data_IF_731052245401
#
_entry.id   IF_731052245401
#
_cell.length_a   1.000
_cell.length_b   1.000
_cell.length_c   1.000
_cell.angle_alpha   90.00
_cell.angle_beta   90.00
_cell.angle_gamma   90.00
#
_symmetry.space_group_name_H-M   'P 1'
#
loop_
_entity.id
_entity.type
_entity.pdbx_description
1 polymer ?
#
# COMPACT_ATOMS: atom_id res chain seq x y z
N UNK A 1 16.73 6.23 10.15
CA UNK A 1 15.49 6.72 10.51
C UNK A 1 13.98 6.81 9.95
N UNK A 2 13.38 5.59 10.59
CA UNK A 2 11.87 4.93 9.81
C UNK A 2 10.77 5.77 9.73
N UNK A 3 10.04 5.43 8.75
CA UNK A 3 8.78 6.08 8.42
C UNK A 3 7.99 5.02 9.36
N UNK A 4 6.85 5.48 10.46
CA UNK A 4 6.12 4.40 10.99
C UNK A 4 4.19 5.48 10.69
N UNK A 5 3.69 4.71 10.10
CA UNK A 5 2.58 4.89 9.66
C UNK A 5 1.20 3.97 10.15
N UNK A 6 0.48 4.47 11.31
CA UNK A 6 -0.50 3.88 11.23
C UNK A 6 -1.80 4.27 10.36
N UNK A 7 -2.43 2.98 9.87
CA UNK A 7 -3.33 2.92 8.83
C UNK A 7 -4.57 3.52 9.20
N UNK A 8 -4.77 3.65 10.66
CA UNK A 8 -5.76 3.87 11.08
C UNK A 8 -6.60 5.65 10.97
N UNK A 9 -5.08 6.10 10.94
CA UNK A 9 -4.77 7.67 11.21
C UNK A 9 -4.94 7.99 9.36
N UNK A 10 -5.13 7.51 8.31
CA UNK A 10 -5.56 7.66 7.09
C UNK A 10 -7.01 7.47 6.73
N UNK A 11 -7.62 8.85 6.88
CA UNK A 11 -9.49 8.47 6.01
C UNK A 11 -9.30 8.11 4.81
N UNK A 12 -9.61 7.00 4.57
CA UNK A 12 -10.03 6.83 3.51
C UNK A 12 -11.82 6.71 2.63
N UNK A 13 -11.88 7.01 2.03
CA UNK A 13 -13.85 7.07 1.54
C UNK A 13 -14.03 5.67 1.53
N UNK A 14 -15.41 5.55 2.04
CA UNK A 14 -15.92 3.90 2.20
C UNK A 14 -16.63 3.97 1.14
N UNK A 15 -16.63 4.65 0.04
CA UNK A 15 -17.03 4.04 -1.27
C UNK A 15 -15.49 4.38 -2.51
N UNK A 16 -14.83 3.57 -2.13
CA UNK A 16 -13.86 3.03 -3.30
C UNK A 16 -14.61 1.82 -3.48
N UNK A 17 -15.08 1.81 -4.72
CA UNK A 17 -15.59 0.79 -5.62
C UNK A 17 -14.41 -0.52 -5.70
N UNK A 18 -14.06 -0.89 -4.65
CA UNK A 18 -13.30 -2.28 -4.81
C UNK A 18 -13.89 -3.10 -5.81
N UNK A 19 -12.56 -3.81 -6.83
CA UNK A 19 -13.32 -4.75 -7.29
C UNK A 19 -13.71 -6.05 -6.22
N UNK A 20 -14.83 -6.48 -5.98
CA UNK A 20 -15.29 -8.18 -5.72
C UNK A 20 -14.72 -9.03 -5.18
N UNK A 21 -13.28 -9.02 -5.89
CA UNK A 21 -12.43 -9.80 -5.71
C UNK A 21 -11.29 -9.52 -5.00
N UNK A 22 -11.55 -8.30 -4.42
CA UNK A 22 -10.08 -7.46 -3.56
C UNK A 22 -10.55 -7.26 -2.39
N UNK A 23 -10.25 -7.80 -1.47
CA UNK A 23 -10.57 -7.15 -0.30
C UNK A 23 -9.72 -6.18 0.97
N UNK A 24 -10.31 -5.27 0.92
CA UNK A 24 -9.29 -4.04 1.16
C UNK A 24 -9.72 -4.02 2.75
N UNK A 25 -8.30 -3.80 3.66
CA UNK A 25 -8.44 -2.86 5.14
C UNK A 25 -9.02 -2.06 4.93
N UNK A 26 -9.53 -1.05 5.76
CA UNK A 26 -9.68 0.29 6.25
C UNK A 26 -8.55 0.34 7.38
N UNK A 27 -7.97 -0.63 8.14
CA UNK A 27 -7.37 -0.70 9.09
C UNK A 27 -5.81 -1.15 8.60
N UNK A 28 -4.87 -0.85 8.94
CA UNK A 28 -3.43 -1.95 9.38
C UNK A 28 -3.48 -2.21 10.84
N UNK A 29 -2.49 -3.17 11.15
CA UNK A 29 -2.89 -4.20 11.79
C UNK A 29 -1.59 -4.31 12.47
N UNK A 30 -0.61 -3.77 12.10
CA UNK A 30 0.79 -3.96 12.61
C UNK A 30 1.25 -2.41 12.92
N UNK A 31 1.58 -1.43 12.90
CA UNK A 31 1.66 -0.48 13.36
C UNK A 31 0.75 1.04 14.51
N UNK A 32 1.48 0.39 15.71
CA UNK A 32 0.60 0.82 16.89
C UNK A 32 0.58 2.51 17.16
N UNK A 33 1.45 2.76 16.17
CA UNK A 33 2.12 4.28 16.61
C UNK A 33 3.06 4.95 15.49
N UNK A 34 2.51 5.99 15.31
CA UNK A 34 2.97 7.28 14.02
C UNK A 34 3.93 8.24 14.66
N UNK A 35 4.96 8.53 14.02
CA UNK A 35 6.02 9.55 13.88
C UNK A 35 5.89 10.43 12.64
N UNK A 36 6.47 11.31 13.24
CA UNK A 36 6.59 12.69 12.59
C UNK A 36 6.68 12.57 11.22
N UNK A 37 7.61 11.87 10.37
CA UNK A 37 7.37 11.31 9.35
C UNK A 37 6.53 10.61 8.59
N UNK A 38 5.84 9.72 9.35
CA UNK A 38 4.47 8.91 8.74
C UNK A 38 3.44 9.50 8.80
N UNK A 39 3.20 10.56 10.09
CA UNK A 39 2.44 12.01 9.46
C UNK A 39 2.56 12.88 8.42
N UNK A 40 3.64 12.91 7.69
CA UNK A 40 3.92 13.76 7.05
C UNK A 40 3.51 12.78 5.66
N UNK A 41 3.86 11.68 5.48
CA UNK A 41 3.54 11.25 4.70
C UNK A 41 1.98 11.02 4.44
N UNK A 42 1.28 10.73 5.71
CA UNK A 42 0.02 11.02 5.36
C UNK A 42 -0.95 11.91 4.92
N UNK A 43 -0.29 12.94 5.27
CA UNK A 43 -0.89 14.79 4.89
C UNK A 43 -0.16 14.94 3.05
N UNK A 44 0.93 14.24 2.59
CA UNK A 44 0.94 13.93 1.24
C UNK A 44 0.04 13.48 0.63
N UNK A 45 -0.60 12.14 1.59
CA UNK A 45 -1.61 11.02 0.56
C UNK A 45 -3.15 12.31 0.51
N UNK A 46 -3.22 12.60 1.83
CA UNK A 46 -4.19 13.41 1.83
C UNK A 46 -4.75 14.53 0.53
N UNK A 47 -3.32 15.17 0.60
CA UNK A 47 -3.58 16.25 -0.33
C UNK A 47 -3.34 15.59 -1.68
N UNK A 48 -2.87 14.46 -2.23
CA UNK A 48 -2.55 14.08 -3.59
C UNK A 48 -3.99 13.06 -3.81
N UNK A 49 -4.88 12.72 -3.04
CA UNK A 49 -5.70 11.39 -3.38
C UNK A 49 -5.18 10.77 -3.38
N UNK A 50 -4.59 10.24 -2.47
CA UNK A 50 -3.40 8.95 -2.97
C UNK A 50 -3.76 8.09 -1.46
N UNK A 51 -3.92 6.62 -1.74
CA UNK A 51 -4.07 5.65 -0.41
C UNK A 51 -2.94 4.37 -0.49
N UNK A 52 -2.39 4.71 1.04
CA UNK A 52 -1.41 3.51 1.14
C UNK A 52 -2.10 2.24 1.45
N UNK A 53 -1.13 1.58 0.39
CA UNK A 53 -1.65 -0.23 0.00
C UNK A 53 -1.19 -1.34 1.40
N UNK A 54 0.21 -0.72 2.00
CA UNK A 54 0.66 -2.08 2.48
C UNK A 54 -0.51 -2.45 4.05
N UNK A 55 -0.39 -3.20 3.90
CA UNK A 55 -1.53 -4.10 4.90
C UNK A 55 -3.14 -3.97 4.78
N UNK A 56 -2.96 -3.32 4.05
CA UNK A 56 -4.88 -3.01 3.95
C UNK A 56 -5.39 -3.74 2.54
N UNK A 57 -4.38 -4.71 1.86
CA UNK A 57 -5.20 -5.33 0.37
C UNK A 57 -4.82 -7.27 1.49
N UNK A 58 -6.00 -7.32 1.36
CA UNK A 58 -5.91 -9.35 2.35
C UNK A 58 -5.07 -10.32 1.60
N UNK A 59 -4.51 -9.71 0.56
CA UNK A 59 -3.54 -11.04 0.06
C UNK A 59 -2.13 -10.92 0.58
N UNK A 60 -1.78 -9.58 1.50
CA UNK A 60 -0.45 -9.03 2.08
C UNK A 60 -0.54 -9.97 3.06
N UNK A 61 -0.54 -11.59 3.11
CA UNK A 61 -0.14 -12.57 4.46
C UNK A 61 1.03 -13.23 4.21
N UNK A 62 2.03 -12.67 3.19
CA UNK A 62 3.43 -13.20 3.20
C UNK A 62 4.76 -12.56 3.66
N UNK A 63 4.44 -10.74 3.56
CA UNK A 63 5.25 -10.00 3.04
C UNK A 63 5.74 -8.90 4.82
N UNK A 64 6.15 -9.72 5.27
CA UNK A 64 5.83 -8.31 6.38
C UNK A 64 7.15 -7.28 6.80
N UNK A 65 7.82 -7.06 5.79
CA UNK A 65 9.32 -6.27 5.97
C UNK A 65 9.72 -5.75 4.73
N UNK A 66 10.22 -5.25 4.50
CA UNK A 66 11.12 -4.50 3.12
C UNK A 66 12.22 -4.26 3.04
N UNK A 67 12.61 -4.57 4.18
CA UNK A 67 13.64 -4.05 4.67
C UNK A 67 14.72 -5.04 5.49
N UNK A 68 15.95 -5.64 5.37
CA UNK A 68 16.40 -6.64 6.31
C UNK A 68 18.05 -6.26 6.20
N UNK A 69 18.42 -5.31 7.43
CA UNK A 69 19.72 -5.31 7.83
C UNK A 69 20.43 -5.57 8.79
N UNK A 70 21.73 -5.73 9.04
CA UNK A 70 22.72 -6.41 9.98
C UNK A 70 22.04 -5.90 11.52
N UNK A 71 21.46 -5.03 11.61
CA UNK A 71 21.26 -4.38 13.27
C UNK A 71 19.33 -4.35 13.15
N UNK A 72 18.61 -5.29 12.44
CA UNK A 72 17.04 -4.62 12.40
C UNK A 72 16.44 -5.45 11.03
N UNK A 73 15.35 -5.24 10.63
CA UNK A 73 14.19 -5.59 9.92
C UNK A 73 12.94 -4.28 10.16
N UNK A 74 12.84 -4.06 9.19
CA UNK A 74 11.71 -2.77 9.06
C UNK A 74 10.73 -2.76 7.32
N UNK A 75 9.91 -1.77 7.76
CA UNK A 75 9.03 -1.50 6.45
C UNK A 75 9.48 -0.14 5.95
N UNK A 76 9.75 -0.03 5.23
CA UNK A 76 10.45 1.71 4.35
C UNK A 76 10.07 1.33 2.86
N UNK A 77 9.96 0.58 2.27
CA UNK A 77 9.12 0.68 0.93
C UNK A 77 7.84 0.50 1.18
N UNK A 78 6.96 1.89 0.76
CA UNK A 78 5.42 2.18 0.94
C UNK A 78 5.05 2.02 -1.13
N UNK A 79 4.61 1.36 -0.84
CA UNK A 79 3.24 1.60 -2.14
C UNK A 79 1.87 2.66 -2.04
N UNK A 80 1.62 3.48 -2.32
CA UNK A 80 0.72 4.80 -2.72
C UNK A 80 0.19 4.81 -4.20
N UNK A 81 -1.55 4.77 -4.06
CA UNK A 81 -1.84 4.64 -5.41
C UNK A 81 -3.41 5.74 -5.15
N UNK A 82 -3.85 6.64 -6.74
CA UNK A 82 -4.70 7.21 -6.38
C UNK A 82 -5.82 6.44 -6.00
N UNK A 83 -6.58 7.78 -5.41
CA UNK A 83 -8.37 6.72 -5.90
C UNK A 83 -8.77 6.36 -6.77
N UNK A 84 -8.60 6.83 -7.94
CA UNK A 84 -9.07 6.32 -8.84
C UNK A 84 -8.83 5.07 -9.29
N UNK A 85 -7.59 4.73 -9.25
CA UNK A 85 -6.19 3.49 -9.38
C UNK A 85 -6.99 2.23 -8.94
N UNK A 86 -7.18 2.28 -7.61
CA UNK A 86 -7.18 1.47 -6.51
C UNK A 86 -8.50 0.22 -6.83
N UNK A 87 -9.31 0.70 -7.72
CA UNK A 87 -10.62 -0.23 -8.27
C UNK A 87 -10.20 -1.45 -8.96
N UNK A 88 -9.01 -1.26 -9.47
CA UNK A 88 -8.00 -2.01 -10.47
C UNK A 88 -7.06 -3.00 -9.76
N UNK A 89 -6.53 -2.37 -8.23
CA UNK A 89 -5.49 -3.30 -7.70
C UNK A 89 -6.01 -4.71 -7.44
N UNK A 90 -5.40 -6.06 -7.56
CA UNK A 90 -5.94 -7.32 -7.15
C UNK A 90 -5.15 -7.65 -6.14
N UNK A 91 -3.39 -7.47 -5.91
CA UNK A 91 -2.73 -8.00 -5.24
C UNK A 91 -1.47 -6.84 -5.13
N UNK A 92 -1.35 -7.10 -3.71
CA UNK A 92 -0.16 -6.33 -3.29
C UNK A 92 0.86 -7.71 -2.49
N UNK A 93 1.95 -7.36 -2.89
CA UNK A 93 2.80 -8.80 -2.08
C UNK A 93 4.25 -7.98 -2.12
N UNK A 94 5.05 -8.51 -0.97
CA UNK A 94 6.57 -8.06 -1.14
C UNK A 94 7.37 -9.10 -1.22
N UNK A 95 8.05 -9.28 -2.02
CA UNK A 95 8.45 -10.34 -2.76
C UNK A 95 9.81 -11.00 -2.17
N UNK A 96 9.82 -11.94 -1.37
CA UNK A 96 11.44 -12.38 -0.55
C UNK A 96 12.66 -12.64 -1.64
N UNK A 97 13.23 -12.07 -1.26
CA UNK A 97 14.67 -11.83 -2.36
C UNK A 97 16.11 -11.68 -1.17
N UNK A 98 16.90 -12.25 -1.13
CA UNK A 98 18.42 -12.34 -0.37
C UNK A 98 19.47 -11.54 -1.27
N UNK A 99 19.71 -11.05 -2.24
CA UNK A 99 20.24 -10.13 -3.44
C UNK A 99 20.47 -8.90 -2.84
N UNK A 100 19.89 -8.72 -1.56
CA UNK A 100 19.48 -7.08 -1.60
C UNK A 100 19.09 -6.66 0.14
N UNK A 101 19.41 -6.21 0.61
CA UNK A 101 18.94 -5.78 2.03
C UNK A 101 17.18 -5.45 1.86
N UNK A 102 16.80 -4.87 0.73
CA UNK A 102 15.74 -4.27 0.73
C UNK A 102 14.84 -5.86 -0.33
N UNK A 103 13.89 -5.82 -0.29
CA UNK A 103 12.56 -6.75 -1.00
C UNK A 103 11.85 -6.12 -1.51
N UNK A 104 11.82 -6.33 -3.22
CA UNK A 104 10.90 -5.80 -4.04
C UNK A 104 9.51 -5.31 -3.25
N UNK A 105 8.60 -4.47 -3.85
CA UNK A 105 7.36 -4.64 -3.83
C UNK A 105 6.34 -4.50 -5.07
N UNK A 106 5.88 -5.31 -5.13
CA UNK A 106 4.92 -5.85 -6.41
C UNK A 106 3.49 -5.34 -5.83
N UNK A 107 2.83 -4.93 -6.96
CA UNK A 107 1.36 -4.31 -7.44
C UNK A 107 0.43 -4.89 -8.52
N UNK A 108 0.03 -5.33 -8.54
CA UNK A 108 -0.81 -5.97 -9.76
C UNK A 108 -2.20 -5.20 -9.38
N UNK A 109 -2.78 -4.85 -10.66
CA UNK A 109 -4.14 -3.69 -11.57
C UNK A 109 -4.03 -4.69 -12.86
N UNK A 110 -5.74 -5.10 -12.36
CA UNK A 110 -6.25 -5.19 -13.88
C UNK A 110 -6.63 -4.02 -14.85
N UNK A 111 -6.60 -4.02 -15.90
CA UNK A 111 -6.82 -3.04 -16.90
C UNK A 111 -8.32 -3.57 -17.98
N UNK A 112 -9.52 -2.86 -17.67
CA UNK A 112 -9.69 -3.60 -19.26
C UNK A 112 -9.47 -2.99 -20.19
N UNK A 113 -9.19 -4.28 -21.44
CA UNK A 113 -9.09 -3.27 -22.33
C UNK A 113 -9.58 -2.58 -23.45
N UNK A 114 -9.08 -1.52 -24.41
CA UNK A 114 -10.16 -0.45 -24.42
C UNK A 114 -11.40 -0.58 -25.37
N UNK A 115 -12.44 -0.40 -24.38
CA UNK A 115 -13.41 0.27 -25.98
C UNK A 115 -12.65 1.92 -26.30
N UNK A 116 -12.46 1.47 -27.29
CA UNK A 116 -11.81 2.57 -28.33
C UNK A 116 -13.32 3.23 -28.66
N UNK A 117 -13.80 4.15 -28.45
CA UNK A 117 -14.80 5.12 -28.79
C UNK A 117 -14.96 5.07 -30.43
N UNK A 118 -15.14 4.78 -31.49
CA UNK A 118 -15.09 5.45 -32.96
C UNK A 118 -15.60 6.99 -32.90
N UNK A 119 -15.01 7.53 -32.78
CA UNK A 119 -14.76 8.99 -33.33
C UNK A 119 -15.20 9.34 -34.87
#
# INVERSE_FOLDING_TARGET
MFVICKGEEQEVPKEIGLNKNTAFSDTRKRDRVINYKGKQLLDICENCNLVELDGRILKDAGGEMTFVGKTGRSVIDFACVSLNMIRGICLFEIIPQAFSDHMPVSVFRVTAEGSEQPG
#
